data_IF_618728975892
#
_entry.id   IF_618728975892
#
_cell.length_a   1.000
_cell.length_b   1.000
_cell.length_c   1.000
_cell.angle_alpha   90.00
_cell.angle_beta   90.00
_cell.angle_gamma   90.00
#
_symmetry.space_group_name_H-M   'P 1'
#
loop_
_entity.id
_entity.type
_entity.pdbx_description
1 polymer ?
#
# COMPACT_ATOMS: atom_id res chain seq x y z
N UNK A 1 -16.90 -4.40 7.33
CA UNK A 1 -15.89 -4.94 8.34
C UNK A 1 -14.36 -4.94 7.57
N UNK A 2 -13.93 -4.73 6.70
CA UNK A 2 -12.74 -4.95 6.32
C UNK A 2 -11.79 -3.15 7.40
N UNK A 3 -12.46 -1.90 7.17
CA UNK A 3 -11.59 -1.00 7.44
C UNK A 3 -12.04 -1.00 9.24
N UNK A 4 -12.34 -2.06 9.92
CA UNK A 4 -13.11 -1.70 11.17
C UNK A 4 -11.97 -1.45 12.24
N UNK A 5 -11.88 -1.07 12.85
CA UNK A 5 -10.60 -0.07 13.51
C UNK A 5 -9.72 -1.63 14.49
N UNK A 6 -10.14 -2.67 14.30
CA UNK A 6 -9.94 -4.11 15.39
C UNK A 6 -9.11 -4.97 14.44
N UNK A 7 -9.02 -4.18 13.21
CA UNK A 7 -8.02 -5.15 11.81
C UNK A 7 -7.34 -4.24 11.28
N UNK A 8 -7.40 -3.00 11.85
CA UNK A 8 -6.09 -1.84 11.19
C UNK A 8 -4.94 -1.80 12.07
N UNK A 9 -4.21 -2.26 11.53
CA UNK A 9 -2.46 -2.24 11.93
C UNK A 9 -2.21 -1.16 11.56
N UNK A 10 -1.97 0.49 11.95
CA UNK A 10 -0.77 1.11 11.33
C UNK A 10 0.51 0.58 11.11
N UNK A 11 0.62 0.37 10.33
CA UNK A 11 2.31 0.37 10.13
C UNK A 11 2.99 1.27 9.24
N UNK A 12 3.54 2.50 10.63
CA UNK A 12 4.46 3.93 10.39
C UNK A 12 5.89 3.63 10.11
N UNK A 13 5.72 3.34 8.97
CA UNK A 13 7.38 3.59 8.22
C UNK A 13 8.07 5.29 8.48
N UNK A 14 8.90 5.06 9.74
CA UNK A 14 9.60 6.52 9.80
C UNK A 14 10.86 6.45 8.74
N UNK A 15 10.26 6.88 7.67
CA UNK A 15 11.74 6.82 6.27
C UNK A 15 12.14 8.18 7.07
N UNK A 16 13.97 8.24 7.72
CA UNK A 16 14.25 9.13 7.98
C UNK A 16 14.87 10.02 7.22
N UNK A 17 15.11 11.98 7.31
CA UNK A 17 14.94 12.83 6.46
C UNK A 17 15.88 12.76 5.26
N UNK A 18 16.74 11.94 4.73
CA UNK A 18 17.61 11.59 3.91
C UNK A 18 16.68 10.94 2.50
N UNK A 19 16.67 11.25 1.51
CA UNK A 19 15.68 11.10 0.75
C UNK A 19 15.75 9.26 0.35
N UNK A 20 14.79 8.85 1.13
CA UNK A 20 15.20 7.13 1.09
C UNK A 20 14.34 6.47 0.09
N UNK A 21 14.02 6.97 -1.29
CA UNK A 21 13.19 6.73 -1.91
C UNK A 21 14.12 4.86 -2.32
N UNK A 22 15.43 4.82 -1.74
CA UNK A 22 15.62 3.50 -2.87
C UNK A 22 15.93 2.41 -0.77
N UNK A 23 15.27 3.11 -0.34
CA UNK A 23 15.57 2.20 1.24
C UNK A 23 13.79 1.35 1.58
N UNK A 24 12.93 2.18 0.65
CA UNK A 24 11.45 1.28 1.07
C UNK A 24 11.41 0.05 0.28
N UNK A 25 12.05 -0.15 -0.52
CA UNK A 25 12.35 -1.70 -0.97
C UNK A 25 12.84 -2.68 -0.14
N UNK A 26 13.87 -2.34 0.71
CA UNK A 26 14.42 -2.94 1.90
C UNK A 26 13.33 -3.37 2.76
N UNK A 27 12.78 -2.26 2.86
CA UNK A 27 11.41 -2.52 4.28
C UNK A 27 10.55 -3.32 3.67
N UNK A 28 10.35 -2.84 2.35
CA UNK A 28 9.04 -4.04 1.95
C UNK A 28 9.40 -5.58 2.20
N UNK A 29 10.49 -5.49 1.28
CA UNK A 29 11.26 -6.94 1.55
C UNK A 29 11.50 -7.72 3.01
N UNK A 30 11.64 -6.93 3.96
CA UNK A 30 11.84 -7.46 5.28
C UNK A 30 9.96 -7.66 5.85
N UNK A 31 9.39 -6.78 5.32
CA UNK A 31 7.88 -7.02 5.59
C UNK A 31 7.38 -8.03 5.43
N UNK A 32 7.47 -8.40 3.71
CA UNK A 32 7.29 -9.63 3.26
C UNK A 32 7.59 -10.85 3.51
N UNK A 33 8.81 -11.15 4.03
CA UNK A 33 9.54 -11.93 5.07
C UNK A 33 8.75 -12.41 6.25
N UNK A 34 8.35 -11.16 6.95
CA UNK A 34 7.84 -11.25 8.26
C UNK A 34 6.49 -11.93 7.92
N UNK A 35 5.61 -11.43 6.81
CA UNK A 35 4.62 -11.79 6.73
C UNK A 35 4.02 -13.37 6.32
N UNK A 36 5.25 -13.67 5.51
CA UNK A 36 5.25 -15.21 5.28
C UNK A 36 5.57 -16.23 6.22
N UNK A 37 6.43 -15.59 7.46
CA UNK A 37 7.00 -16.19 8.26
C UNK A 37 5.53 -16.33 9.60
N UNK A 38 4.82 -15.26 9.72
CA UNK A 38 3.00 -15.13 10.18
C UNK A 38 2.53 -16.25 9.83
N UNK A 39 2.47 -16.35 8.33
CA UNK A 39 1.29 -17.21 7.13
C UNK A 39 1.95 -18.67 7.66
N UNK A 40 3.19 -19.07 7.72
CA UNK A 40 3.87 -20.32 7.66
C UNK A 40 3.73 -21.32 8.94
N UNK A 41 4.80 -20.34 9.96
CA UNK A 41 5.03 -20.83 10.86
C UNK A 41 4.56 -20.11 12.00
N UNK A 42 3.68 -18.93 11.98
CA UNK A 42 3.52 -18.52 13.51
C UNK A 42 4.15 -17.60 14.00
N UNK A 43 3.77 -16.47 15.14
CA UNK A 43 4.39 -16.48 16.58
C UNK A 43 3.83 -16.73 17.52
N UNK A 44 4.86 -17.03 18.70
CA UNK A 44 4.07 -17.34 20.09
C UNK A 44 3.47 -16.59 20.65
N UNK A 45 2.34 -16.29 20.80
CA UNK A 45 1.63 -14.92 21.00
C UNK A 45 0.86 -15.30 22.39
N UNK A 46 1.08 -13.95 23.79
CA UNK A 46 0.02 -14.20 24.72
C UNK A 46 -1.00 -13.38 24.67
N UNK A 47 -2.31 -13.97 25.01
CA UNK A 47 -3.75 -13.61 24.90
C UNK A 47 -3.67 -12.60 26.62
N UNK A 48 -4.00 -11.67 26.67
CA UNK A 48 -3.69 -10.62 27.83
C UNK A 48 -5.06 -11.12 28.52
N UNK A 49 -6.36 -11.40 27.66
CA UNK A 49 -7.35 -11.36 28.59
C UNK A 49 -7.23 -13.08 28.92
N UNK A 50 -7.02 -14.14 28.20
CA UNK A 50 -6.87 -15.43 28.85
C UNK A 50 -5.81 -15.69 29.83
N UNK A 51 -5.08 -15.15 29.47
CA UNK A 51 -3.04 -15.31 29.97
C UNK A 51 -2.94 -16.89 29.76
N UNK A 52 -3.08 -17.10 28.55
CA UNK A 52 -2.70 -18.22 27.54
C UNK A 52 -1.86 -17.92 26.82
N UNK A 53 -1.25 -18.76 26.42
CA UNK A 53 0.04 -18.45 25.42
C UNK A 53 -0.73 -19.48 23.95
N UNK A 54 -0.40 -18.89 23.08
CA UNK A 54 -0.81 -19.78 21.38
C UNK A 54 -0.40 -19.31 20.01
N UNK A 55 -0.01 -19.67 19.69
CA UNK A 55 0.32 -19.74 18.14
C UNK A 55 -0.57 -18.67 17.48
N UNK A 56 -0.14 -17.68 16.92
CA UNK A 56 -0.69 -16.95 15.91
C UNK A 56 -0.50 -17.00 14.64
N UNK A 57 -1.47 -16.89 13.93
CA UNK A 57 -1.14 -17.25 12.28
C UNK A 57 -1.71 -15.64 11.98
N UNK A 58 -1.34 -14.98 11.08
CA UNK A 58 -2.03 -13.83 10.69
C UNK A 58 -1.84 -13.61 8.93
N UNK A 59 -2.19 -12.60 8.08
CA UNK A 59 -2.11 -12.57 6.94
C UNK A 59 -2.21 -11.47 6.45
N UNK A 60 -1.99 -10.86 5.52
CA UNK A 60 -2.33 -9.14 5.14
C UNK A 60 -3.21 -9.13 3.86
N UNK A 61 -4.34 -8.90 3.94
CA UNK A 61 -5.60 -8.86 3.13
C UNK A 61 -5.19 -7.94 2.07
N UNK A 62 -4.97 -6.53 2.60
CA UNK A 62 -5.06 -5.11 1.62
C UNK A 62 -3.93 -4.35 1.96
N UNK A 63 -3.15 -3.49 1.58
CA UNK A 63 -2.89 -2.31 2.25
C UNK A 63 -3.17 -0.92 1.71
N UNK A 64 -3.62 -0.21 2.29
CA UNK A 64 -3.86 1.12 2.32
C UNK A 64 -3.19 2.09 1.83
N UNK A 65 -2.86 2.78 0.17
CA UNK A 65 -1.95 3.41 -0.05
C UNK A 65 -2.76 4.89 -0.45
N UNK A 66 -2.10 5.92 -0.38
CA UNK A 66 -2.17 7.10 -1.14
C UNK A 66 -2.04 7.03 -2.82
N UNK A 67 -2.40 8.11 -3.59
CA UNK A 67 -1.99 7.76 -5.19
C UNK A 67 -0.07 7.69 -5.25
N UNK A 68 0.44 8.85 -4.72
CA UNK A 68 2.12 8.52 -4.27
C UNK A 68 2.69 7.25 -4.23
N UNK A 69 2.18 7.31 -2.56
CA UNK A 69 2.72 5.33 -2.34
C UNK A 69 2.27 4.53 -3.04
N UNK A 70 1.45 4.55 -3.54
CA UNK A 70 1.09 3.58 -4.65
C UNK A 70 2.32 3.13 -6.12
N UNK A 71 2.42 4.62 -6.21
CA UNK A 71 3.38 4.46 -7.35
C UNK A 71 4.77 3.99 -7.19
N UNK A 72 5.03 4.38 -5.64
CA UNK A 72 6.10 4.16 -5.02
C UNK A 72 6.31 2.38 -4.82
N UNK A 73 5.31 1.78 -4.18
CA UNK A 73 4.66 0.41 -3.84
C UNK A 73 4.92 -0.76 -4.95
N UNK A 74 4.34 -0.18 -6.01
CA UNK A 74 3.51 -1.25 -7.00
C UNK A 74 4.22 -0.90 -8.50
N UNK A 75 5.27 0.29 -8.36
CA UNK A 75 6.14 0.77 -9.44
C UNK A 75 5.15 1.21 -10.17
N UNK A 76 3.72 2.04 -10.05
CA UNK A 76 2.82 2.39 -10.91
C UNK A 76 3.70 3.83 -11.26
N UNK A 77 3.19 4.33 -12.42
CA UNK A 77 3.67 5.31 -12.99
C UNK A 77 2.78 6.62 -12.20
N UNK A 78 2.75 7.25 -11.72
CA UNK A 78 1.93 8.31 -10.80
C UNK A 78 2.30 9.66 -12.37
N UNK A 79 3.15 9.51 -13.47
CA UNK A 79 3.74 10.54 -14.30
C UNK A 79 2.42 10.21 -14.95
N UNK A 80 1.02 11.01 -15.09
CA UNK A 80 0.75 11.81 -16.05
C UNK A 80 0.00 10.86 -16.92
N UNK A 81 -0.35 9.78 -17.34
CA UNK A 81 -0.65 8.98 -18.26
C UNK A 81 -2.36 7.78 -17.77
N UNK A 82 -2.13 7.25 -16.59
CA UNK A 82 -2.77 6.97 -16.25
C UNK A 82 -3.44 7.56 -14.62
N UNK A 83 -4.59 7.75 -15.70
CA UNK A 83 -6.04 7.60 -14.32
C UNK A 83 -5.95 6.60 -13.29
N UNK A 84 -6.73 6.53 -11.65
CA UNK A 84 -6.90 5.82 -11.00
C UNK A 84 -7.15 4.28 -11.49
N UNK A 85 -6.15 3.14 -10.97
CA UNK A 85 -6.11 1.94 -11.40
C UNK A 85 -7.21 1.34 -11.66
N UNK A 86 -8.62 1.66 -11.02
CA UNK A 86 -9.72 1.00 -11.53
C UNK A 86 -9.97 1.83 -12.95
N UNK A 87 -10.12 2.79 -13.40
CA UNK A 87 -10.28 3.85 -14.64
C UNK A 87 -9.38 3.32 -15.58
N UNK A 88 -8.29 2.87 -15.26
CA UNK A 88 -7.32 2.73 -16.51
C UNK A 88 -8.21 2.73 -17.80
N UNK A 89 -9.21 1.90 -18.38
CA UNK A 89 -9.43 0.81 -19.24
C UNK A 89 -10.23 2.27 -20.17
N UNK A 90 -10.84 3.40 -19.46
CA UNK A 90 -11.27 4.26 -20.13
C UNK A 90 -11.22 5.98 -20.04
N UNK A 91 -10.08 5.84 -18.73
CA UNK A 91 -9.58 7.49 -18.78
C UNK A 91 -9.07 8.19 -19.81
N UNK A 92 -9.48 9.10 -20.61
CA UNK A 92 -9.12 9.66 -21.89
C UNK A 92 -8.37 10.89 -20.80
N UNK A 93 -7.15 10.98 -21.06
CA UNK A 93 -6.57 12.10 -20.66
C UNK A 93 -5.71 12.59 -22.15
N UNK A 94 -6.35 14.09 -21.90
CA UNK A 94 -5.84 14.91 -23.37
C UNK A 94 -4.83 16.20 -22.85
N UNK A 95 -3.36 16.03 -23.82
CA UNK A 95 -2.77 17.18 -23.47
C UNK A 95 -3.03 18.32 -24.13
N UNK A 96 -3.42 19.82 -23.23
CA UNK A 96 -3.52 20.99 -23.58
C UNK A 96 -2.40 21.19 -24.67
N UNK A 97 -2.31 21.64 -25.90
CA UNK A 97 -1.41 21.68 -27.36
C UNK A 97 -0.72 23.52 -26.57
N UNK A 98 -1.62 24.09 -26.28
CA UNK A 98 -0.92 25.24 -25.72
C UNK A 98 0.03 25.90 -24.54
N UNK A 99 -0.23 24.68 -23.43
CA UNK A 99 0.40 25.10 -22.13
C UNK A 99 0.79 24.05 -21.73
N UNK A 100 0.95 22.97 -22.55
CA UNK A 100 1.60 21.12 -22.43
C UNK A 100 1.08 20.65 -21.57
N UNK A 101 -0.18 21.29 -20.32
CA UNK A 101 -0.38 20.61 -19.18
C UNK A 101 -1.47 19.65 -20.14
N UNK A 102 -1.38 18.33 -19.39
CA UNK A 102 -1.93 17.36 -18.72
C UNK A 102 -3.52 17.21 -18.19
N UNK A 103 -4.80 17.37 -18.74
CA UNK A 103 -5.61 17.40 -18.26
C UNK A 103 -6.64 15.73 -18.36
N UNK A 104 -7.31 15.72 -16.95
CA UNK A 104 -8.06 14.13 -17.52
C UNK A 104 -9.82 14.74 -17.38
N UNK A 105 -10.60 14.12 -18.15
CA UNK A 105 -12.05 14.42 -17.97
C UNK A 105 -12.72 13.57 -16.87
N UNK A 106 -13.20 13.77 -16.70
CA UNK A 106 -14.06 12.95 -15.71
C UNK A 106 -14.77 11.99 -16.70
N UNK A 107 -14.41 10.53 -15.91
CA UNK A 107 -15.45 9.70 -16.87
C UNK A 107 -16.72 8.69 -15.74
N UNK A 108 -16.97 9.60 -14.78
CA UNK A 108 -18.55 9.51 -14.58
C UNK A 108 -19.47 9.95 -15.83
N UNK A 109 -19.57 8.85 -16.97
CA UNK A 109 -21.07 8.90 -17.71
C UNK A 109 -22.39 7.62 -17.38
#
# INVERSE_FOLDING_TARGET
>A
MCMSSEYIFLMMLILGLSNSKHLINVYLKLLIEELQNLWHVGVLTQDSAKNETFTMLSTLMWIVNDLPAYGMTFGWSTIAVMGRPVCVKDTRALYLQKNRKLCYFDCHR
#
